data_IF_881850376823
#
_entry.id   IF_881850376823
#
_cell.length_a   1.000
_cell.length_b   1.000
_cell.length_c   1.000
_cell.angle_alpha   90.00
_cell.angle_beta   90.00
_cell.angle_gamma   90.00
#
_symmetry.space_group_name_H-M   'P 1'
#
loop_
_entity.id
_entity.type
_entity.pdbx_description
1 polymer ?
#
# COMPACT_ATOMS: atom_id res chain seq x y z
N UNK A 1 48.43 45.84 -4.36
CA UNK A 1 48.41 44.34 -4.92
C UNK A 1 48.01 42.92 -4.72
N UNK A 2 47.64 42.08 -5.00
CA UNK A 2 46.29 41.84 -5.25
C UNK A 2 46.31 40.53 -3.57
N UNK A 3 45.78 40.71 -2.51
CA UNK A 3 45.11 39.52 -1.74
C UNK A 3 44.74 38.04 -2.21
N UNK A 4 45.23 37.21 -1.94
CA UNK A 4 45.23 35.95 -2.27
C UNK A 4 43.99 35.68 -2.12
N UNK A 5 43.20 35.76 -3.23
CA UNK A 5 41.76 34.41 -3.11
C UNK A 5 42.50 33.31 -2.61
N UNK A 6 41.92 33.09 -1.66
CA UNK A 6 41.81 31.93 -1.17
C UNK A 6 40.58 30.85 -2.00
N UNK A 7 40.77 30.20 -2.85
CA UNK A 7 39.76 29.36 -3.61
C UNK A 7 39.61 28.70 -2.32
N UNK A 8 37.76 29.13 -1.84
CA UNK A 8 37.56 27.98 -0.59
C UNK A 8 36.67 26.41 -1.90
N UNK A 9 37.76 25.64 -1.81
CA UNK A 9 37.67 24.19 -2.06
C UNK A 9 36.20 24.41 -1.69
N UNK A 10 35.19 23.89 -2.68
CA UNK A 10 33.91 23.34 -2.83
C UNK A 10 33.45 22.43 -2.02
N UNK A 11 33.27 21.45 -1.11
CA UNK A 11 33.79 20.65 -0.47
C UNK A 11 32.56 19.79 -1.69
N UNK A 12 33.01 18.38 -2.13
CA UNK A 12 32.59 17.96 -3.22
C UNK A 12 31.19 17.24 -2.80
N UNK A 13 29.85 17.97 -3.30
CA UNK A 13 28.65 17.77 -3.12
C UNK A 13 28.29 16.30 -3.10
N UNK A 14 28.30 15.81 -1.72
CA UNK A 14 28.61 14.21 -1.92
C UNK A 14 27.23 13.53 -3.30
N UNK A 15 27.98 12.94 -4.03
CA UNK A 15 26.93 12.48 -4.99
C UNK A 15 26.49 11.32 -4.30
N UNK A 16 25.07 10.71 -4.41
CA UNK A 16 24.13 9.71 -3.99
C UNK A 16 24.90 8.48 -4.78
N UNK A 17 25.34 7.67 -4.46
CA UNK A 17 25.87 6.45 -5.23
C UNK A 17 25.09 5.44 -4.17
N UNK A 18 25.00 4.18 -5.56
CA UNK A 18 24.07 2.89 -4.84
C UNK A 18 25.02 2.80 -3.33
N UNK A 19 24.20 2.13 -2.62
CA UNK A 19 24.94 1.23 -1.28
C UNK A 19 25.50 0.27 -1.80
N UNK A 20 26.64 0.34 -1.18
CA UNK A 20 27.81 -0.76 -0.83
C UNK A 20 27.03 -2.55 0.15
N UNK A 21 27.53 -3.56 -0.73
CA UNK A 21 26.91 -4.74 -0.46
C UNK A 21 27.40 -4.69 1.28
N UNK A 22 28.41 -4.54 1.85
CA UNK A 22 28.20 -4.36 2.90
C UNK A 22 27.75 -3.49 3.91
N UNK A 23 27.27 -2.76 3.50
CA UNK A 23 26.37 -1.35 4.12
C UNK A 23 24.40 -1.73 4.45
N UNK A 24 24.45 -2.92 3.43
CA UNK A 24 23.07 -3.28 3.57
C UNK A 24 22.28 -3.69 4.73
N UNK A 25 21.30 -3.60 5.47
CA UNK A 25 20.85 -4.12 6.08
C UNK A 25 20.25 -5.55 5.71
N UNK A 26 21.00 -6.48 5.79
CA UNK A 26 20.30 -7.95 5.65
C UNK A 26 19.59 -8.25 6.32
N UNK A 27 19.19 -7.84 7.10
CA UNK A 27 17.94 -8.66 8.05
C UNK A 27 16.40 -7.58 7.16
N UNK A 28 16.89 -6.33 6.83
CA UNK A 28 15.14 -5.70 6.58
C UNK A 28 15.13 -6.64 4.92
N UNK A 29 15.98 -7.06 4.17
CA UNK A 29 16.39 -6.89 2.77
C UNK A 29 15.42 -9.01 3.32
N UNK A 30 15.97 -9.16 3.88
CA UNK A 30 15.60 -11.01 4.17
C UNK A 30 14.11 -10.89 4.69
N UNK A 31 13.69 -10.13 5.19
CA UNK A 31 12.41 -9.82 5.81
C UNK A 31 11.63 -9.31 4.52
N UNK A 32 11.62 -8.30 3.61
CA UNK A 32 11.60 -7.96 2.59
C UNK A 32 10.92 -9.15 1.46
N UNK A 33 12.03 -9.97 1.26
CA UNK A 33 11.71 -11.33 0.49
C UNK A 33 11.06 -12.06 1.15
N UNK A 34 10.50 -12.81 2.58
CA UNK A 34 9.40 -13.06 3.45
C UNK A 34 7.98 -12.67 3.10
N UNK A 35 8.16 -11.26 3.34
CA UNK A 35 7.15 -10.42 2.72
C UNK A 35 6.39 -10.74 1.39
N UNK A 36 7.01 -10.18 0.12
CA UNK A 36 6.64 -10.90 -0.90
C UNK A 36 5.88 -12.56 -0.83
N UNK A 37 6.94 -13.21 -0.41
CA UNK A 37 6.43 -14.59 -0.45
C UNK A 37 5.06 -15.11 -0.17
N UNK A 38 4.74 -14.43 1.00
CA UNK A 38 3.48 -14.54 2.05
C UNK A 38 2.53 -13.67 1.37
N UNK A 39 2.63 -12.60 0.29
CA UNK A 39 1.76 -12.38 -0.54
C UNK A 39 1.58 -12.99 -1.52
N UNK A 40 2.33 -13.46 -2.02
CA UNK A 40 2.28 -14.69 -2.92
C UNK A 40 1.40 -15.57 -2.93
N UNK A 41 1.79 -15.90 -1.88
CA UNK A 41 0.89 -17.49 -1.02
C UNK A 41 -0.57 -17.01 -1.40
N UNK A 42 -1.29 -15.82 -0.96
CA UNK A 42 -2.62 -15.51 -0.97
C UNK A 42 -2.82 -15.27 -2.29
N UNK A 43 -2.11 -14.94 -3.25
CA UNK A 43 -2.75 -13.71 -4.51
C UNK A 43 -2.56 -15.25 -5.13
N UNK A 44 -2.19 -16.39 -5.26
CA UNK A 44 -2.15 -17.44 -6.14
C UNK A 44 -3.18 -17.89 -6.10
N UNK A 45 -4.05 -17.96 -5.43
CA UNK A 45 -5.26 -18.59 -5.63
C UNK A 45 -6.23 -17.63 -6.09
N UNK A 46 -6.12 -16.18 -6.00
CA UNK A 46 -6.86 -15.50 -7.35
C UNK A 46 -6.27 -15.36 -8.18
N UNK A 47 -5.48 -15.60 -8.59
CA UNK A 47 -4.77 -15.72 -10.11
C UNK A 47 -5.03 -16.71 -10.53
N UNK A 48 -5.24 -18.10 -9.59
CA UNK A 48 -5.43 -19.69 -10.72
C UNK A 48 -7.20 -19.42 -10.91
N UNK A 49 -7.92 -18.63 -10.41
CA UNK A 49 -9.78 -18.58 -10.62
C UNK A 49 -10.10 -17.00 -12.00
N UNK A 50 -11.36 -17.31 -12.59
CA UNK A 50 -12.06 -15.77 -12.73
C UNK A 50 -12.24 -15.09 -11.22
N UNK A 51 -12.38 -13.83 -11.20
CA UNK A 51 -12.29 -12.65 -10.20
C UNK A 51 -13.45 -13.03 -9.79
N UNK A 52 -14.80 -13.31 -10.62
CA UNK A 52 -16.18 -14.09 -10.28
C UNK A 52 -16.04 -14.76 -8.87
N UNK A 53 -14.84 -15.91 -8.77
CA UNK A 53 -15.33 -17.19 -7.99
C UNK A 53 -14.91 -16.13 -6.78
N UNK A 54 -13.95 -14.86 -6.56
CA UNK A 54 -14.09 -14.53 -5.26
C UNK A 54 -14.65 -13.39 -5.21
N UNK A 55 -16.02 -13.45 -5.77
CA UNK A 55 -16.77 -12.48 -4.94
C UNK A 55 -17.61 -12.75 -4.33
N UNK A 56 -17.61 -14.70 -4.16
CA UNK A 56 -18.60 -14.75 -3.42
C UNK A 56 -18.22 -16.13 -2.41
N UNK A 57 -18.86 -16.41 -1.30
CA UNK A 57 -18.31 -17.78 -0.92
C UNK A 57 -19.68 -19.18 -2.08
N UNK A 58 -20.23 -18.33 -2.53
CA UNK A 58 -21.14 -19.41 -2.93
C UNK A 58 -20.43 -19.65 -4.37
N UNK A 59 -19.92 -18.82 -4.88
CA UNK A 59 -19.21 -18.97 -6.34
C UNK A 59 -17.61 -19.81 -6.28
N UNK A 60 -17.57 -19.93 -5.10
CA UNK A 60 -15.99 -20.93 -5.41
C UNK A 60 -16.30 -22.37 -5.99
N UNK A 61 -15.32 -22.63 -6.77
CA UNK A 61 -15.35 -23.90 -7.17
C UNK A 61 -14.79 -25.17 -7.12
N UNK A 62 -15.44 -25.14 -5.63
CA UNK A 62 -14.64 -26.27 -4.51
C UNK A 62 -15.63 -26.22 -3.05
N UNK A 63 -15.77 -27.31 -2.65
CA UNK A 63 -16.64 -27.49 -1.39
C UNK A 63 -15.21 -27.30 -0.27
N UNK A 64 -15.37 -25.95 1.00
CA UNK A 64 -14.67 -26.22 1.88
C UNK A 64 -15.01 -27.33 2.66
N UNK A 65 -14.12 -28.25 2.02
CA UNK A 65 -14.05 -29.21 2.82
C UNK A 65 -12.96 -30.47 3.18
N UNK A 66 -12.46 -30.98 4.07
CA UNK A 66 -11.39 -31.45 4.50
C UNK A 66 -9.89 -31.25 4.52
N UNK A 67 -9.04 -31.27 3.34
CA UNK A 67 -7.61 -30.81 3.05
C UNK A 67 -7.99 -29.15 2.30
N UNK A 68 -8.89 -28.98 1.60
CA UNK A 68 -9.12 -27.49 0.83
C UNK A 68 -9.57 -26.43 2.06
N UNK A 69 -11.07 -27.00 3.07
CA UNK A 69 -11.03 -25.99 4.39
C UNK A 69 -9.65 -25.72 5.36
N UNK A 70 -8.89 -27.01 5.40
CA UNK A 70 -7.55 -26.83 5.76
C UNK A 70 -6.53 -25.58 4.91
N UNK A 71 -6.08 -25.58 3.99
CA UNK A 71 -5.31 -25.26 3.21
C UNK A 71 -5.90 -23.56 3.26
N UNK A 72 -7.40 -22.99 2.99
CA UNK A 72 -8.05 -22.10 3.31
C UNK A 72 -8.04 -21.70 4.56
N UNK A 73 -8.28 -21.87 5.76
CA UNK A 73 -8.03 -21.54 6.77
C UNK A 73 -6.76 -21.47 6.90
N UNK A 74 -5.66 -22.09 6.96
CA UNK A 74 -4.32 -21.60 7.13
C UNK A 74 -3.91 -20.44 6.11
N UNK A 75 -4.10 -20.34 4.97
CA UNK A 75 -3.77 -18.86 4.04
C UNK A 75 -4.62 -18.00 4.94
N UNK A 76 -5.77 -17.64 5.22
CA UNK A 76 -6.16 -16.59 6.40
C UNK A 76 -5.78 -16.43 7.02
N UNK A 77 -5.78 -17.55 8.47
CA UNK A 77 -5.04 -17.47 9.60
C UNK A 77 -3.52 -17.00 9.75
N UNK A 78 -2.59 -17.26 8.68
CA UNK A 78 -0.86 -17.26 8.74
C UNK A 78 -1.16 -16.18 7.71
N UNK A 79 -1.36 -15.56 6.31
CA UNK A 79 -1.44 -14.97 5.37
C UNK A 79 -1.95 -14.17 5.11
N UNK A 80 -3.46 -13.89 5.27
CA UNK A 80 -4.29 -13.01 4.78
C UNK A 80 -3.55 -11.77 4.93
N UNK A 81 -3.27 -10.69 4.84
CA UNK A 81 -2.98 -9.52 5.62
C UNK A 81 -2.10 -8.94 5.79
N UNK A 82 -1.07 -10.15 7.15
CA UNK A 82 -0.25 -10.43 7.85
C UNK A 82 0.95 -9.60 7.33
N UNK A 83 1.19 -10.71 5.72
CA UNK A 83 1.99 -10.17 4.90
C UNK A 83 2.33 -9.15 4.13
N UNK A 84 1.01 -8.58 3.71
CA UNK A 84 0.71 -6.99 3.21
C UNK A 84 0.61 -5.94 4.19
N UNK A 85 0.75 -6.09 5.66
CA UNK A 85 0.68 -5.51 6.85
C UNK A 85 2.23 -4.81 6.93
N UNK A 86 3.21 -6.46 7.26
CA UNK A 86 4.61 -6.50 6.96
C UNK A 86 5.49 -5.69 5.93
N UNK A 87 4.92 -5.97 4.59
CA UNK A 87 5.47 -5.10 3.33
C UNK A 87 4.89 -3.67 3.42
N UNK A 88 3.73 -3.31 3.99
CA UNK A 88 3.46 -1.98 4.34
C UNK A 88 4.48 -1.38 5.13
N UNK A 89 4.69 -1.73 6.23
CA UNK A 89 5.66 -1.23 7.59
C UNK A 89 7.19 -1.40 7.37
N UNK A 90 7.47 -2.34 6.79
CA UNK A 90 8.80 -1.88 6.19
C UNK A 90 9.22 -1.08 4.30
N UNK A 91 8.37 -0.71 3.98
CA UNK A 91 7.79 0.14 2.78
C UNK A 91 8.05 1.36 3.58
N UNK A 92 7.00 2.23 4.69
CA UNK A 92 7.41 2.98 5.04
C UNK A 92 8.57 3.13 5.67
N UNK A 93 9.65 2.23 6.31
CA UNK A 93 10.89 2.00 7.31
C UNK A 93 11.53 3.00 5.93
N UNK A 94 11.77 2.12 4.34
CA UNK A 94 11.72 2.55 3.31
C UNK A 94 12.06 3.97 3.03
N UNK A 95 11.02 4.27 2.99
CA UNK A 95 10.70 6.06 2.76
C UNK A 95 11.82 7.02 3.69
N UNK A 96 11.77 6.46 5.10
CA UNK A 96 12.61 7.22 5.35
C UNK A 96 14.55 6.91 5.56
N UNK A 97 14.16 5.96 5.08
CA UNK A 97 15.78 5.20 4.83
C UNK A 97 16.33 5.72 3.64
N UNK A 98 15.54 5.98 2.62
CA UNK A 98 15.63 6.24 1.27
C UNK A 98 15.57 8.18 1.45
N UNK A 99 14.77 8.72 1.89
CA UNK A 99 14.48 9.85 1.88
C UNK A 99 14.91 10.72 2.84
N UNK A 100 15.36 10.17 4.02
CA UNK A 100 16.15 10.92 5.40
C UNK A 100 15.07 12.07 5.81
N UNK A 101 15.52 12.84 6.70
CA UNK A 101 15.08 13.83 6.92
C UNK A 101 14.02 14.73 5.51
N UNK A 102 12.99 15.50 5.85
CA UNK A 102 12.21 16.32 4.96
C UNK A 102 13.31 17.58 4.23
N UNK A 103 13.95 17.86 5.14
CA UNK A 103 14.60 19.10 4.51
C UNK A 103 15.89 18.48 3.14
N UNK A 104 16.20 16.96 3.46
CA UNK A 104 17.27 16.26 2.52
C UNK A 104 16.84 16.71 1.00
N UNK A 105 17.60 17.82 0.43
CA UNK A 105 16.55 18.01 -1.14
C UNK A 105 17.67 16.82 -1.90
N UNK A 106 18.63 16.36 -2.23
CA UNK A 106 19.14 15.15 -2.41
C UNK A 106 18.55 13.98 -2.66
N UNK A 107 18.31 13.33 -1.28
CA UNK A 107 17.37 11.94 -0.70
C UNK A 107 15.92 12.27 -1.42
N UNK A 108 15.51 13.32 -1.18
CA UNK A 108 14.28 14.15 -1.00
C UNK A 108 14.09 13.38 -2.92
N UNK A 109 14.87 14.31 -3.57
CA UNK A 109 14.42 13.93 -5.28
C UNK A 109 14.81 12.38 -5.84
N UNK A 110 15.85 11.82 -5.03
CA UNK A 110 15.64 10.18 -4.94
C UNK A 110 14.91 9.35 -4.83
N UNK A 111 13.97 9.64 -3.57
CA UNK A 111 12.90 9.11 -3.51
C UNK A 111 11.63 9.43 -3.93
N UNK A 112 11.42 10.75 -4.56
CA UNK A 112 10.66 11.33 -5.59
C UNK A 112 10.41 10.28 -6.91
N UNK A 113 11.94 10.13 -7.23
CA UNK A 113 12.28 9.21 -8.78
C UNK A 113 11.95 7.82 -8.39
N UNK A 114 11.65 7.23 -7.01
CA UNK A 114 11.65 5.96 -7.32
C UNK A 114 10.02 5.65 -6.75
N UNK A 115 9.11 6.65 -5.99
CA UNK A 115 7.94 6.56 -6.49
C UNK A 115 7.16 6.97 -7.29
N UNK A 116 7.92 7.61 -8.24
CA UNK A 116 7.35 7.65 -9.35
C UNK A 116 6.98 6.54 -9.88
N UNK A 117 8.42 5.63 -10.71
CA UNK A 117 8.53 4.78 -11.31
C UNK A 117 7.80 3.59 -10.51
N UNK A 118 7.33 3.55 -8.72
CA UNK A 118 6.86 2.60 -8.58
C UNK A 118 4.82 3.15 -8.75
N UNK A 119 4.41 4.24 -9.14
CA UNK A 119 3.59 4.76 -9.89
C UNK A 119 3.37 4.43 -11.06
N UNK A 120 4.40 4.34 -12.23
CA UNK A 120 4.33 4.02 -13.40
C UNK A 120 3.93 2.42 -13.38
N UNK A 121 4.55 1.63 -12.72
CA UNK A 121 4.78 0.66 -12.83
C UNK A 121 3.19 -0.38 -12.20
N UNK A 122 2.99 0.68 -11.39
CA UNK A 122 1.65 0.67 -10.56
C UNK A 122 0.68 0.71 -11.34
N UNK A 123 0.69 2.01 -12.63
CA UNK A 123 -0.39 1.95 -13.28
C UNK A 123 -0.61 0.95 -14.48
N UNK A 124 0.67 0.73 -14.78
CA UNK A 124 0.84 -0.26 -15.73
C UNK A 124 0.32 -1.74 -15.25
N UNK A 125 0.78 -1.67 -13.95
CA UNK A 125 -0.33 -3.34 -13.63
C UNK A 125 -1.47 -3.08 -13.20
N UNK A 126 -1.97 -2.55 -12.84
CA UNK A 126 -3.27 -2.15 -12.60
C UNK A 126 -4.09 -1.90 -14.05
N UNK A 127 -3.72 -1.41 -14.78
CA UNK A 127 -4.15 -1.35 -16.17
C UNK A 127 -4.53 -2.86 -17.14
N UNK A 128 -3.22 -3.40 -17.23
CA UNK A 128 -2.75 -4.24 -18.08
C UNK A 128 -2.94 -5.65 -17.64
N UNK A 129 -2.50 -5.68 -15.98
CA UNK A 129 -1.95 -7.36 -15.24
C UNK A 129 -3.14 -7.19 -14.38
N UNK A 130 -3.62 -6.84 -13.33
CA UNK A 130 -4.52 -6.97 -12.36
C UNK A 130 -5.31 -5.88 -11.44
N UNK A 131 -6.64 -5.97 -11.29
CA UNK A 131 -7.60 -4.92 -10.80
C UNK A 131 -6.90 -4.61 -9.20
N UNK A 132 -6.64 -5.33 -8.44
CA UNK A 132 -6.07 -5.51 -6.99
C UNK A 132 -4.72 -4.79 -6.74
N UNK A 133 -4.32 -3.83 -7.70
CA UNK A 133 -2.97 -3.05 -7.66
C UNK A 133 -2.44 -2.53 -6.40
N UNK A 134 -1.36 -3.07 -5.90
CA UNK A 134 -1.06 -2.22 -4.45
C UNK A 134 0.48 -1.58 -4.76
N UNK A 135 0.70 -1.42 -5.68
CA UNK A 135 1.97 -0.79 -6.13
C UNK A 135 2.00 0.96 -6.45
N UNK A 136 0.76 1.38 -7.12
CA UNK A 136 0.02 2.60 -6.69
C UNK A 136 -0.23 2.85 -5.71
N UNK A 137 -0.62 2.11 -4.54
CA UNK A 137 -1.26 2.68 -3.75
C UNK A 137 -0.09 3.14 -2.37
N UNK A 138 0.92 2.29 -2.91
CA UNK A 138 1.98 2.52 -2.10
C UNK A 138 2.49 3.69 -2.35
N UNK A 139 2.87 3.98 -3.49
CA UNK A 139 3.43 5.34 -4.55
C UNK A 139 2.75 6.67 -4.33
N UNK A 140 1.38 6.78 -3.84
CA UNK A 140 0.57 8.01 -3.44
C UNK A 140 0.91 8.38 -2.08
N UNK A 141 0.48 6.47 -1.18
CA UNK A 141 0.95 7.16 0.31
C UNK A 141 2.34 7.67 0.47
N UNK A 142 3.29 7.13 0.05
CA UNK A 142 4.70 7.49 0.15
C UNK A 142 4.70 8.81 -0.22
N UNK A 143 3.88 9.22 -1.45
CA UNK A 143 4.33 10.64 -1.69
C UNK A 143 3.76 11.90 -0.34
N UNK A 144 2.82 11.28 0.44
CA UNK A 144 2.20 11.90 1.52
C UNK A 144 2.88 11.98 2.25
N UNK A 145 3.60 10.47 2.87
CA UNK A 145 4.41 10.21 4.37
C UNK A 145 5.66 11.10 3.74
N UNK A 146 5.63 11.39 2.93
CA UNK A 146 7.25 12.73 2.58
C UNK A 146 7.50 13.83 3.23
N UNK A 147 6.03 14.24 3.20
CA UNK A 147 5.63 15.22 3.69
C UNK A 147 5.54 14.93 5.33
N UNK A 148 4.99 14.39 5.75
CA UNK A 148 4.75 13.47 7.58
C UNK A 148 5.97 13.07 8.16
N UNK A 149 6.89 12.95 7.36
CA UNK A 149 8.30 12.14 8.01
C UNK A 149 9.25 12.58 8.83
N UNK A 150 8.83 14.06 9.21
CA UNK A 150 9.54 14.82 10.14
C UNK A 150 8.95 15.49 11.09
N UNK A 151 7.73 14.64 11.32
CA UNK A 151 6.98 14.90 12.09
C UNK A 151 7.25 14.37 13.56
N UNK A 152 6.77 14.98 14.50
CA UNK A 152 7.56 13.87 16.10
C UNK A 152 6.12 12.95 16.12
N UNK A 153 6.80 11.71 16.78
CA UNK A 153 5.96 10.53 16.99
C UNK A 153 4.43 10.62 17.48
N UNK A 154 4.40 11.42 18.53
CA UNK A 154 3.11 11.56 18.94
C UNK A 154 1.80 12.51 18.08
N UNK A 155 2.69 13.30 16.72
CA UNK A 155 1.77 13.89 15.67
C UNK A 155 1.17 12.84 15.26
N UNK A 156 2.12 11.87 14.53
CA UNK A 156 1.87 10.44 13.32
C UNK A 156 1.02 10.17 14.17
N UNK A 157 0.63 9.45 15.22
CA UNK A 157 0.04 8.88 15.80
C UNK A 157 -1.68 9.30 16.37
N UNK A 158 -1.41 10.70 16.46
CA UNK A 158 -2.75 11.65 16.08
C UNK A 158 -3.37 11.24 14.95
N UNK A 159 -2.41 11.54 14.08
CA UNK A 159 -3.15 11.78 12.34
C UNK A 159 -3.19 10.49 12.22
N UNK A 160 -2.33 9.24 11.94
CA UNK A 160 -2.86 7.77 11.84
C UNK A 160 -4.34 7.31 12.66
N UNK A 161 -4.22 7.54 13.72
CA UNK A 161 -5.30 7.39 14.80
C UNK A 161 -6.95 8.35 14.22
N UNK A 162 -6.83 9.36 13.81
CA UNK A 162 -7.90 10.36 13.23
C UNK A 162 -7.93 9.61 12.26
N UNK A 163 -7.05 9.47 10.77
CA UNK A 163 -7.54 8.40 9.67
C UNK A 163 -8.38 7.39 9.94
N UNK A 164 -7.86 6.55 10.79
CA UNK A 164 -8.06 5.58 11.15
C UNK A 164 -10.08 5.61 11.56
N UNK A 165 -10.38 6.69 12.63
CA UNK A 165 -11.37 6.88 13.28
C UNK A 165 -12.15 7.07 11.97
N UNK A 166 -12.12 8.42 11.07
CA UNK A 166 -12.83 8.47 10.14
C UNK A 166 -13.13 7.45 9.00
N UNK A 167 -11.81 6.53 8.50
CA UNK A 167 -12.40 5.26 7.75
C UNK A 167 -13.52 4.54 8.46
N UNK A 168 -13.29 4.47 9.91
CA UNK A 168 -14.15 3.36 10.91
C UNK A 168 -15.90 3.80 10.85
N UNK A 169 -15.49 5.16 10.56
CA UNK A 169 -17.30 5.86 10.37
C UNK A 169 -17.34 5.96 9.67
N UNK A 170 -16.78 6.02 8.14
CA UNK A 170 -17.43 6.02 6.90
C UNK A 170 -17.84 4.74 6.79
N UNK A 171 -16.75 3.43 7.36
CA UNK A 171 -17.28 2.08 6.98
C UNK A 171 -18.90 1.62 7.29
N UNK A 172 -18.86 2.44 8.98
CA UNK A 172 -20.22 1.96 9.59
C UNK A 172 -21.18 2.49 9.50
N UNK A 173 -21.18 4.19 8.70
CA UNK A 173 -22.07 4.85 8.35
C UNK A 173 -22.98 4.61 7.26
N UNK A 174 -22.42 3.89 6.15
CA UNK A 174 -23.08 3.23 5.05
C UNK A 174 -23.87 2.33 5.35
N UNK A 175 -23.45 1.21 6.09
CA UNK A 175 -24.38 0.29 6.48
C UNK A 175 -25.74 0.44 7.37
N UNK A 176 -24.89 1.62 8.59
CA UNK A 176 -26.21 2.32 8.71
C UNK A 176 -27.43 2.51 8.66
N UNK A 177 -26.90 3.73 7.28
CA UNK A 177 -27.69 4.41 6.73
C UNK A 177 -28.72 3.64 6.25
N UNK A 178 -28.19 2.45 5.79
CA UNK A 178 -29.09 1.33 4.86
C UNK A 178 -30.43 1.13 5.74
N UNK A 179 -29.93 0.14 6.97
CA UNK A 179 -30.67 -0.35 8.11
C UNK A 179 -31.41 0.96 8.52
N UNK A 180 -31.34 1.89 8.76
CA UNK A 180 -32.53 3.14 8.50
C UNK A 180 -33.48 3.85 7.52
N UNK A 181 -33.54 2.72 6.75
CA UNK A 181 -34.23 3.70 5.62
C UNK A 181 -35.60 2.26 5.89
N UNK A 182 -36.72 3.38 5.25
CA UNK A 182 -37.92 2.11 5.54
C UNK A 182 -37.78 1.24 4.98
N UNK A 183 -39.02 0.07 5.50
CA UNK A 183 -39.00 -1.28 4.92
C UNK A 183 -39.78 -1.11 3.30
N UNK A 184 -39.28 -1.25 2.38
CA UNK A 184 -39.55 -1.13 0.97
C UNK A 184 -39.03 0.13 0.41
N UNK A 185 -38.35 1.05 0.45
CA UNK A 185 -37.58 1.70 0.21
C UNK A 185 -36.27 1.37 -1.50
N UNK A 186 -35.89 0.24 -1.06
CA UNK A 186 -35.09 -0.59 -1.75
C UNK A 186 -35.85 -1.17 -3.00
N UNK A 187 -37.08 -1.68 -2.56
CA UNK A 187 -38.07 -2.23 -3.63
C UNK A 187 -38.69 -1.14 -4.59
N UNK A 188 -38.90 0.63 -3.93
CA UNK A 188 -39.49 1.53 -4.64
C UNK A 188 -38.66 2.11 -5.36
N UNK A 189 -37.02 1.76 -4.96
CA UNK A 189 -35.81 2.54 -5.97
C UNK A 189 -35.38 1.50 -7.08
N UNK A 190 -35.91 0.13 -6.92
CA UNK A 190 -35.64 -0.97 -7.82
C UNK A 190 -36.75 -0.65 -9.01
N UNK A 191 -37.84 -0.44 -8.08
CA UNK A 191 -38.96 -0.50 -9.68
C UNK A 191 -38.87 1.18 -9.97
N UNK A 192 -38.48 2.02 -9.74
CA UNK A 192 -38.26 3.25 -10.16
C UNK A 192 -37.49 3.74 -11.24
N UNK A 193 -35.84 2.38 -11.50
CA UNK A 193 -35.28 2.67 -12.43
C UNK A 193 -35.63 1.39 -13.29
N UNK A 194 -36.42 0.55 -13.60
CA UNK A 194 -37.38 -0.30 -14.44
C UNK A 194 -38.02 0.66 -15.00
N UNK A 195 -38.42 1.49 -14.92
CA UNK A 195 -39.41 2.56 -15.46
C UNK A 195 -38.74 3.33 -16.26
N UNK A 196 -37.33 3.84 -15.97
CA UNK A 196 -36.54 4.51 -16.93
C UNK A 196 -35.73 3.68 -18.43
N UNK A 197 -35.71 2.47 -17.75
CA UNK A 197 -35.30 2.03 -19.30
C UNK A 197 -36.01 2.42 -20.91
N UNK A 198 -35.17 3.31 -21.01
CA UNK A 198 -35.51 3.49 -23.09
C UNK A 198 -35.41 2.65 -24.00
#
# INVERSE_FOLDING_TARGET
>A
MAAAQETRDSAPVARLAPVAPGDRIFNLDMLRGWAILGILAVNAITFAWPITAGMSEASRPYALAGADALGHWVTDVFFEDKFRTLFTMLFGVSIYLVGGERFDEARGLLLRSRLFWLAVFGLIHGLALWCGDILLHYAYCGLIMMTLRSMKAGKLIWIGGGVTLVWMLLATAGPLAMNALPDGFMAKAEAGQAGVTV
#
